data_IF_338830433620
#
_entry.id   IF_338830433620
#
_cell.length_a   1.000
_cell.length_b   1.000
_cell.length_c   1.000
_cell.angle_alpha   90.00
_cell.angle_beta   90.00
_cell.angle_gamma   90.00
#
_symmetry.space_group_name_H-M   'P 1'
#
loop_
_entity.id
_entity.type
_entity.pdbx_description
1 polymer ?
#
# COMPACT_ATOMS: atom_id res chain seq x y z
N UNK A 1 -28.01 23.13 32.26
CA UNK A 1 -28.16 24.12 32.88
C UNK A 1 -27.48 25.68 31.46
N UNK A 2 -28.84 26.27 31.38
CA UNK A 2 -28.90 26.93 30.37
C UNK A 2 -28.18 28.26 31.08
N UNK A 3 -26.87 28.81 30.65
CA UNK A 3 -26.64 30.28 30.88
C UNK A 3 -27.48 31.45 30.08
N UNK A 4 -28.54 32.04 31.26
CA UNK A 4 -29.13 33.42 30.67
C UNK A 4 -27.89 34.29 30.64
N UNK A 5 -27.84 34.91 29.18
CA UNK A 5 -26.95 36.10 28.85
C UNK A 5 -27.57 37.50 29.41
N UNK A 6 -27.32 37.89 30.13
CA UNK A 6 -27.52 39.39 30.63
C UNK A 6 -27.52 39.92 28.83
N UNK A 7 -28.90 40.93 29.15
CA UNK A 7 -28.84 42.02 27.89
C UNK A 7 -28.29 43.18 28.10
N UNK A 8 -27.00 43.60 27.05
CA UNK A 8 -25.88 44.60 27.17
C UNK A 8 -27.19 45.78 26.58
N UNK A 9 -26.83 46.72 27.26
CA UNK A 9 -27.50 47.91 27.33
C UNK A 9 -26.31 48.70 26.55
N UNK A 10 -26.50 49.48 25.23
CA UNK A 10 -25.94 49.84 24.37
C UNK A 10 -26.31 51.80 24.55
N UNK A 11 -25.69 52.36 25.25
CA UNK A 11 -26.60 53.88 25.51
C UNK A 11 -26.05 54.59 23.82
N UNK A 12 -25.50 54.25 22.79
CA UNK A 12 -25.06 55.23 22.01
C UNK A 12 -25.91 54.41 20.26
N UNK A 13 -25.97 55.38 19.48
CA UNK A 13 -26.61 55.06 18.38
C UNK A 13 -25.73 53.69 17.45
N UNK A 14 -26.10 52.96 17.21
CA UNK A 14 -25.78 51.85 16.24
C UNK A 14 -25.63 52.19 15.23
N UNK A 15 -24.30 52.92 14.64
CA UNK A 15 -24.17 53.16 13.31
C UNK A 15 -23.78 52.31 12.00
N UNK A 16 -23.57 50.69 12.52
CA UNK A 16 -23.22 50.10 11.70
C UNK A 16 -23.00 48.71 12.51
N UNK A 17 -23.57 47.56 11.83
CA UNK A 17 -23.34 46.46 12.70
C UNK A 17 -22.78 45.51 11.48
N UNK A 18 -21.95 44.75 11.66
CA UNK A 18 -21.70 43.31 11.11
C UNK A 18 -21.76 42.45 12.24
N UNK A 19 -21.89 41.20 11.33
CA UNK A 19 -22.19 40.05 12.16
C UNK A 19 -21.12 38.99 11.81
N UNK A 20 -20.24 38.85 12.82
CA UNK A 20 -19.07 38.05 12.52
C UNK A 20 -19.86 36.31 12.05
N UNK A 21 -19.84 36.39 11.10
CA UNK A 21 -20.13 34.72 10.21
C UNK A 21 -18.88 33.91 10.85
N UNK A 22 -18.83 33.24 11.94
CA UNK A 22 -18.43 32.10 11.74
C UNK A 22 -18.16 31.70 10.20
N UNK A 23 -16.38 31.72 9.74
CA UNK A 23 -16.46 30.71 8.52
C UNK A 23 -16.92 29.26 8.87
N UNK A 24 -17.60 28.53 8.17
CA UNK A 24 -17.77 27.36 8.14
C UNK A 24 -16.67 26.63 8.67
N UNK A 25 -16.74 26.08 9.72
CA UNK A 25 -15.63 25.18 9.80
C UNK A 25 -14.88 24.54 8.89
N UNK A 26 -14.07 24.26 8.33
CA UNK A 26 -13.72 23.60 7.49
C UNK A 26 -13.79 21.94 7.81
N UNK A 27 -15.09 21.74 7.59
CA UNK A 27 -16.10 20.20 6.88
C UNK A 27 -15.08 19.61 6.37
N UNK A 28 -13.91 18.54 6.31
CA UNK A 28 -13.05 18.35 5.53
C UNK A 28 -14.25 16.90 5.42
N UNK A 29 -14.25 17.04 3.94
CA UNK A 29 -15.29 16.25 3.02
C UNK A 29 -15.13 14.54 3.28
N UNK A 30 -15.81 14.02 3.90
CA UNK A 30 -15.76 12.24 3.46
C UNK A 30 -15.38 11.59 2.26
N UNK A 31 -14.39 11.01 2.43
CA UNK A 31 -13.45 10.15 0.95
C UNK A 31 -13.33 8.80 1.32
N UNK A 32 -14.29 8.04 0.32
CA UNK A 32 -14.62 6.59 0.56
C UNK A 32 -13.86 6.31 0.04
N UNK A 33 -12.65 5.15 0.99
CA UNK A 33 -11.16 4.70 0.35
C UNK A 33 -11.31 3.38 -0.45
N UNK A 34 -12.57 2.98 -0.81
CA UNK A 34 -12.94 2.13 -1.83
C UNK A 34 -12.55 2.86 -3.49
N UNK A 35 -13.69 4.35 -3.44
CA UNK A 35 -13.42 4.95 -4.55
C UNK A 35 -12.66 5.60 -5.05
N UNK A 36 -11.87 5.66 -4.12
CA UNK A 36 -10.35 6.67 -4.14
C UNK A 36 -9.44 6.30 -5.20
N UNK A 37 -9.30 7.28 -6.30
CA UNK A 37 -8.40 7.12 -7.19
C UNK A 37 -6.80 7.11 -6.62
N UNK A 38 -6.13 5.65 -6.75
CA UNK A 38 -4.56 6.08 -6.90
C UNK A 38 -3.66 6.18 -8.19
N UNK A 39 -2.89 7.09 -8.32
CA UNK A 39 -2.05 7.42 -9.63
C UNK A 39 -1.62 6.11 -9.29
N UNK A 40 -0.63 6.12 -8.84
CA UNK A 40 0.96 5.17 -8.60
C UNK A 40 0.91 4.61 -6.89
N UNK A 41 1.39 3.62 -7.12
CA UNK A 41 1.82 3.05 -5.57
C UNK A 41 2.82 3.66 -5.08
N UNK A 42 3.01 3.69 -3.82
CA UNK A 42 4.05 4.25 -3.45
C UNK A 42 5.51 3.32 -3.04
N UNK A 43 6.89 4.08 -3.44
CA UNK A 43 8.06 2.69 -2.82
C UNK A 43 8.09 2.31 -1.67
N UNK A 44 8.49 1.19 -1.28
CA UNK A 44 8.64 0.40 -0.27
C UNK A 44 8.37 -0.64 -0.29
N UNK A 45 8.29 -1.76 0.72
CA UNK A 45 7.89 -3.26 0.45
C UNK A 45 6.41 -3.15 1.11
N UNK A 46 5.76 -4.13 0.84
CA UNK A 46 4.64 -4.35 0.33
C UNK A 46 3.71 -6.05 0.35
N UNK A 47 2.80 -6.02 1.12
CA UNK A 47 2.05 -7.08 1.32
C UNK A 47 1.49 -7.77 -0.12
N UNK A 48 2.17 -9.01 -0.65
CA UNK A 48 1.91 -9.64 -1.51
C UNK A 48 0.96 -11.21 -1.41
N UNK A 49 0.25 -11.40 -2.50
CA UNK A 49 0.11 -13.05 -2.23
C UNK A 49 0.42 -13.55 -3.62
N UNK A 50 1.66 -14.56 -3.79
CA UNK A 50 1.57 -15.28 -4.88
C UNK A 50 1.03 -16.16 -5.06
N UNK A 51 0.17 -16.95 -6.37
CA UNK A 51 -0.45 -17.86 -6.25
C UNK A 51 -0.07 -18.51 -7.64
N UNK A 52 -0.07 -20.08 -7.54
CA UNK A 52 0.51 -21.05 -8.52
C UNK A 52 -1.10 -21.80 -9.01
N UNK A 53 -1.71 -21.78 -9.81
CA UNK A 53 -2.45 -22.13 -11.03
C UNK A 53 -2.13 -23.22 -11.99
N UNK A 54 -2.72 -24.32 -12.03
CA UNK A 54 -2.71 -25.27 -13.29
C UNK A 54 -3.78 -25.14 -13.96
N UNK A 55 -3.84 -24.82 -15.28
CA UNK A 55 -5.05 -24.68 -15.82
C UNK A 55 -5.03 -25.80 -16.66
N UNK A 56 -6.18 -27.13 -17.26
CA UNK A 56 -5.76 -27.80 -18.00
C UNK A 56 -6.88 -27.76 -19.19
N UNK A 57 -7.04 -27.60 -20.57
CA UNK A 57 -7.35 -27.39 -21.64
C UNK A 57 -7.05 -28.23 -22.45
N UNK A 58 -8.18 -28.82 -23.61
CA UNK A 58 -7.76 -29.46 -24.70
C UNK A 58 -6.11 -29.28 -25.46
N UNK A 59 -5.60 -28.32 -25.31
CA UNK A 59 -4.08 -28.31 -25.89
C UNK A 59 -3.40 -28.74 -25.04
N UNK A 60 -3.68 -29.33 -23.68
CA UNK A 60 -2.47 -29.60 -22.50
C UNK A 60 -2.72 -28.87 -21.50
N UNK A 61 -1.83 -29.06 -20.65
CA UNK A 61 -2.04 -28.41 -19.12
C UNK A 61 -0.72 -27.16 -18.92
N UNK A 62 -1.19 -25.89 -18.72
CA UNK A 62 -0.88 -24.91 -18.56
C UNK A 62 -0.26 -23.99 -16.96
N UNK A 63 0.86 -24.18 -16.36
CA UNK A 63 1.41 -23.63 -14.89
C UNK A 63 1.60 -21.84 -15.07
N UNK A 64 0.66 -21.06 -14.63
CA UNK A 64 0.84 -19.73 -13.82
C UNK A 64 0.85 -19.72 -12.95
N UNK A 65 1.72 -18.53 -12.67
CA UNK A 65 2.07 -17.68 -11.28
C UNK A 65 1.51 -16.05 -11.39
N UNK A 66 0.63 -15.99 -10.59
CA UNK A 66 0.38 -14.56 -10.78
C UNK A 66 0.47 -13.83 -9.17
N UNK A 67 0.54 -12.90 -9.10
CA UNK A 67 0.71 -11.81 -7.82
C UNK A 67 0.02 -10.76 -7.38
N UNK A 68 -0.65 -10.72 -6.55
CA UNK A 68 -1.53 -9.87 -6.12
C UNK A 68 -1.26 -9.01 -5.22
N UNK A 69 -0.40 -7.84 -5.05
CA UNK A 69 -0.06 -6.70 -4.56
C UNK A 69 -0.99 -6.14 -3.70
N UNK A 70 -1.07 -5.39 -2.33
CA UNK A 70 -2.00 -5.02 -1.58
C UNK A 70 -1.38 -3.33 -1.12
N UNK A 71 -2.10 -2.50 -0.46
CA UNK A 71 -1.61 -1.34 -0.06
C UNK A 71 -2.95 -0.83 0.52
N UNK A 72 -2.26 0.01 1.65
CA UNK A 72 -3.31 0.98 2.25
C UNK A 72 -3.43 1.91 1.56
N UNK A 73 -5.17 1.97 2.11
CA UNK A 73 -5.95 3.02 1.31
C UNK A 73 -6.34 3.79 2.71
N UNK A 74 -6.16 5.24 3.07
CA UNK A 74 -6.99 6.01 4.10
C UNK A 74 -8.01 6.84 3.60
N UNK A 75 -9.00 6.94 3.87
CA UNK A 75 -10.19 8.23 3.64
C UNK A 75 -10.68 8.16 5.14
N UNK A 76 -11.75 8.97 5.19
CA UNK A 76 -13.41 9.50 5.78
C UNK A 76 -14.23 8.98 5.83
N UNK A 77 -15.35 8.49 6.63
CA UNK A 77 -16.45 8.38 6.69
C UNK A 77 -17.03 8.99 7.76
N UNK A 78 -18.21 9.59 7.93
CA UNK A 78 -19.10 10.45 8.89
C UNK A 78 -18.03 11.35 9.69
N UNK A 79 -16.93 12.03 9.30
CA UNK A 79 -15.65 12.79 9.96
C UNK A 79 -14.38 11.84 10.58
N UNK A 80 -15.35 10.70 10.57
CA UNK A 80 -13.52 9.80 11.24
C UNK A 80 -12.81 9.06 10.21
N UNK A 81 -11.03 9.23 10.77
CA UNK A 81 -10.31 8.52 9.75
C UNK A 81 -10.47 6.92 9.58
N UNK A 82 -10.52 6.34 8.45
CA UNK A 82 -10.65 5.10 8.62
C UNK A 82 -9.94 4.55 7.37
N UNK A 83 -9.27 3.50 7.13
CA UNK A 83 -8.36 2.91 6.24
C UNK A 83 -8.25 1.61 6.11
N UNK A 84 -8.50 1.26 4.88
CA UNK A 84 -8.43 -0.02 4.13
C UNK A 84 -7.13 -1.06 3.58
N UNK A 85 -7.06 -2.06 3.53
CA UNK A 85 -6.20 -2.83 2.73
C UNK A 85 -7.04 -2.73 0.89
N UNK A 86 -6.52 -2.77 0.11
CA UNK A 86 -6.99 -2.63 -1.29
C UNK A 86 -6.02 -3.68 -2.09
N UNK A 87 -6.66 -4.24 -2.81
CA UNK A 87 -5.23 -4.34 -3.90
C UNK A 87 -5.58 -4.07 -5.04
N UNK A 88 -4.56 -3.47 -4.95
CA UNK A 88 -3.85 -2.12 -5.93
C UNK A 88 -3.14 -2.74 -7.33
N UNK A 89 -2.36 -3.78 -7.54
CA UNK A 89 -1.59 -4.37 -8.37
C UNK A 89 -1.64 -5.59 -8.74
N UNK A 90 -1.79 -6.16 -9.99
CA UNK A 90 -1.26 -7.76 -10.47
C UNK A 90 -0.68 -7.95 -11.62
N UNK A 91 0.34 -8.94 -11.08
CA UNK A 91 1.26 -9.40 -12.38
C UNK A 91 1.31 -10.65 -12.57
N UNK A 92 2.03 -10.88 -13.66
CA UNK A 92 2.86 -12.28 -13.86
C UNK A 92 3.93 -12.21 -14.11
N UNK A 93 5.04 -13.15 -13.03
CA UNK A 93 6.32 -12.79 -12.53
C UNK A 93 7.11 -13.50 -14.10
N UNK A 94 7.96 -12.79 -14.46
CA UNK A 94 8.89 -13.00 -15.68
C UNK A 94 8.77 -14.01 -16.00
N UNK A 95 9.78 -14.77 -16.96
CA UNK A 95 10.18 -16.35 -17.06
C UNK A 95 9.19 -17.20 -17.86
N UNK A 96 7.72 -16.62 -17.85
CA UNK A 96 6.93 -17.34 -18.49
C UNK A 96 6.33 -16.19 -19.89
N UNK A 97 7.50 -16.67 -21.07
CA UNK A 97 8.17 -15.58 -22.07
C UNK A 97 7.70 -16.01 -23.20
N UNK A 98 6.56 -17.45 -23.33
CA UNK A 98 5.94 -17.53 -24.75
C UNK A 98 5.23 -16.80 -25.24
N UNK A 99 4.76 -16.29 -26.54
CA UNK A 99 4.05 -15.18 -26.76
C UNK A 99 2.31 -15.24 -25.96
N UNK A 100 2.26 -16.67 -25.66
CA UNK A 100 0.69 -16.77 -24.95
C UNK A 100 0.78 -16.00 -23.47
N UNK A 101 1.62 -15.36 -23.30
CA UNK A 101 1.90 -14.49 -21.92
C UNK A 101 1.85 -13.70 -22.22
N UNK A 102 1.97 -12.58 -23.21
CA UNK A 102 1.75 -11.21 -23.78
C UNK A 102 0.70 -11.05 -23.41
N UNK A 103 -0.18 -11.22 -23.54
CA UNK A 103 -1.94 -10.59 -23.53
C UNK A 103 -2.28 -10.95 -21.96
N UNK A 104 -1.75 -11.55 -21.16
CA UNK A 104 -1.75 -12.30 -19.58
C UNK A 104 -1.36 -11.22 -19.03
N UNK A 105 0.08 -10.66 -19.67
CA UNK A 105 0.77 -9.70 -18.57
C UNK A 105 -0.55 -8.62 -18.95
N UNK A 106 -0.14 -7.97 -20.54
CA UNK A 106 -1.49 -6.87 -20.68
C UNK A 106 -2.80 -6.82 -20.06
N UNK A 107 -3.42 -7.97 -20.05
CA UNK A 107 -4.93 -8.11 -19.36
C UNK A 107 -4.21 -7.50 -17.60
N UNK A 108 -2.83 -8.35 -16.56
CA UNK A 108 -2.89 -7.85 -15.51
C UNK A 108 -2.32 -6.47 -15.09
N UNK A 109 -2.17 -5.74 -16.03
CA UNK A 109 -1.76 -4.11 -16.35
C UNK A 109 -3.01 -3.63 -16.39
N UNK A 110 -3.48 -3.46 -16.81
CA UNK A 110 -5.26 -2.94 -16.77
C UNK A 110 -5.95 -3.46 -16.40
N UNK A 111 -6.01 -4.33 -15.29
CA UNK A 111 -6.69 -5.18 -14.23
C UNK A 111 -6.25 -4.07 -12.91
N UNK A 112 -4.94 -4.19 -13.11
CA UNK A 112 -4.04 -3.19 -11.79
C UNK A 112 -4.71 -1.97 -11.96
N UNK A 113 -4.56 -1.28 -13.11
CA UNK A 113 -5.61 0.45 -13.56
C UNK A 113 -6.92 -0.02 -12.86
N UNK A 114 -7.54 -1.10 -13.11
CA UNK A 114 -9.05 -1.14 -12.65
C UNK A 114 -8.90 -0.46 -11.78
N UNK A 115 -8.23 -1.67 -10.14
CA UNK A 115 -8.11 -1.83 -9.15
C UNK A 115 -7.53 -0.09 -8.64
N UNK A 116 -7.51 0.20 -9.16
CA UNK A 116 -6.52 1.69 -8.92
C UNK A 116 -7.51 2.70 -8.77
N UNK A 117 -8.03 2.25 -9.50
CA UNK A 117 -9.53 3.09 -10.01
C UNK A 117 -10.91 2.58 -9.36
N UNK A 118 -10.42 1.51 -8.41
CA UNK A 118 -11.55 1.48 -7.71
C UNK A 118 -12.81 0.92 -8.70
N UNK A 119 -12.73 0.35 -9.26
CA UNK A 119 -13.62 -0.73 -10.33
C UNK A 119 -13.09 -2.15 -10.52
N UNK A 120 -12.29 -2.55 -9.84
CA UNK A 120 -11.92 -3.98 -9.86
C UNK A 120 -12.77 -5.58 -9.88
N UNK A 121 -14.19 -5.41 -9.08
CA UNK A 121 -15.02 -5.93 -8.94
C UNK A 121 -15.73 -6.13 -10.86
N UNK A 122 -15.70 -4.86 -10.58
CA UNK A 122 -16.57 -4.61 -12.58
C UNK A 122 -15.44 -5.47 -13.40
N UNK A 123 -14.74 -5.15 -13.21
CA UNK A 123 -13.16 -5.87 -14.48
C UNK A 123 -12.96 -6.85 -14.22
N UNK A 124 -13.12 -7.55 -13.25
CA UNK A 124 -13.34 -9.22 -12.87
C UNK A 124 -14.10 -10.19 -13.37
N UNK A 125 -15.70 -9.06 -12.93
CA UNK A 125 -16.66 -9.65 -13.55
C UNK A 125 -16.51 -9.81 -15.14
N UNK A 126 -16.35 -8.72 -15.92
CA UNK A 126 -16.13 -8.53 -17.12
C UNK A 126 -15.07 -9.61 -17.69
N UNK A 127 -13.96 -9.98 -17.12
CA UNK A 127 -13.05 -10.74 -17.67
C UNK A 127 -13.73 -12.02 -17.43
N UNK A 128 -14.63 -12.71 -16.75
CA UNK A 128 -15.06 -13.93 -16.38
C UNK A 128 -16.17 -14.08 -17.94
N UNK A 129 -16.60 -12.78 -18.33
CA UNK A 129 -17.45 -13.34 -19.58
C UNK A 129 -16.86 -13.47 -20.97
N UNK A 130 -15.44 -13.19 -20.67
CA UNK A 130 -14.18 -13.62 -21.72
C UNK A 130 -14.05 -15.21 -22.13
N UNK A 131 -14.98 -15.66 -23.40
CA UNK A 131 -14.98 -16.76 -24.09
C UNK A 131 -14.23 -17.17 -25.46
N UNK A 132 -13.45 -18.00 -25.47
CA UNK A 132 -12.41 -18.78 -26.51
C UNK A 132 -13.30 -19.98 -26.73
N UNK A 133 -13.36 -19.89 -28.86
CA UNK A 133 -13.47 -20.97 -29.39
C UNK A 133 -12.47 -22.06 -29.11
N UNK A 134 -11.36 -22.09 -28.67
CA UNK A 134 -10.40 -23.63 -28.27
C UNK A 134 -11.12 -24.53 -27.18
N UNK A 135 -12.11 -24.26 -26.60
CA UNK A 135 -12.81 -25.53 -25.95
C UNK A 135 -12.50 -24.89 -24.38
N UNK A 136 -13.41 -25.70 -23.45
CA UNK A 136 -13.57 -25.54 -22.05
C UNK A 136 -12.14 -25.77 -21.43
N UNK A 137 -11.74 -24.63 -20.46
CA UNK A 137 -10.72 -24.92 -19.40
C UNK A 137 -10.87 -25.12 -18.29
N UNK A 138 -10.50 -26.28 -17.60
CA UNK A 138 -11.16 -27.40 -16.46
C UNK A 138 -10.09 -26.75 -15.28
N UNK A 139 -10.55 -25.61 -14.44
CA UNK A 139 -9.90 -25.27 -13.05
C UNK A 139 -10.41 -24.87 -11.98
N UNK A 140 -10.25 -25.20 -10.69
CA UNK A 140 -11.02 -25.20 -9.51
C UNK A 140 -11.75 -25.98 -9.37
N UNK A 141 -12.56 -26.17 -8.23
CA UNK A 141 -13.87 -26.46 -7.77
C UNK A 141 -15.25 -25.81 -7.17
N UNK A 142 -15.99 -26.18 -7.19
CA UNK A 142 -17.47 -25.76 -6.61
C UNK A 142 -17.21 -25.67 -5.42
N UNK A 143 -18.49 -25.41 -4.60
CA UNK A 143 -18.68 -25.20 -3.74
C UNK A 143 -19.10 -26.77 -2.68
N UNK A 144 -19.75 -27.51 -3.99
CA UNK A 144 -20.03 -28.99 -3.97
C UNK A 144 -18.71 -29.52 -4.23
N UNK A 145 -17.71 -29.10 -4.30
CA UNK A 145 -16.70 -30.19 -4.83
C UNK A 145 -16.48 -30.59 -5.77
N UNK A 146 -17.05 -30.09 -7.05
CA UNK A 146 -17.61 -30.66 -8.14
C UNK A 146 -16.73 -29.72 -8.91
N UNK A 147 -16.02 -30.22 -10.57
CA UNK A 147 -14.97 -29.32 -11.15
C UNK A 147 -15.57 -28.62 -11.83
N UNK A 148 -14.94 -27.31 -11.72
CA UNK A 148 -14.96 -26.37 -12.50
C UNK A 148 -14.78 -25.90 -13.81
N UNK A 149 -15.47 -25.71 -15.25
CA UNK A 149 -15.37 -25.34 -16.21
C UNK A 149 -15.66 -23.52 -16.36
N UNK A 150 -14.60 -23.51 -17.01
CA UNK A 150 -14.75 -22.25 -17.55
C UNK A 150 -14.58 -21.97 -19.40
N UNK A 151 -15.06 -20.47 -19.77
CA UNK A 151 -15.30 -20.50 -21.29
C UNK A 151 -13.77 -19.83 -21.90
N UNK A 152 -12.73 -19.67 -21.19
CA UNK A 152 -11.51 -18.94 -21.96
C UNK A 152 -10.13 -19.37 -20.14
N UNK A 153 -9.25 -19.06 -20.30
CA UNK A 153 -8.13 -19.32 -20.07
C UNK A 153 -8.55 -17.62 -19.09
N UNK A 154 -8.45 -16.94 -19.29
CA UNK A 154 -8.67 -15.66 -19.00
C UNK A 154 -9.71 -15.55 -17.73
N UNK A 155 -10.88 -15.99 -18.12
CA UNK A 155 -12.40 -16.31 -17.42
C UNK A 155 -11.34 -17.43 -15.91
N UNK A 156 -10.97 -18.31 -16.30
CA UNK A 156 -10.15 -19.03 -15.08
C UNK A 156 -9.06 -18.29 -14.09
N UNK A 157 -7.99 -17.76 -14.69
CA UNK A 157 -7.44 -16.71 -14.03
C UNK A 157 -8.27 -15.55 -13.49
N UNK A 158 -9.27 -14.74 -14.01
CA UNK A 158 -10.19 -13.99 -13.30
C UNK A 158 -10.70 -14.89 -11.88
N UNK A 159 -11.80 -15.64 -12.21
CA UNK A 159 -11.78 -16.50 -10.85
C UNK A 159 -11.03 -16.99 -10.16
N UNK A 160 -9.67 -17.42 -10.41
CA UNK A 160 -9.05 -18.17 -9.23
C UNK A 160 -8.18 -16.63 -7.98
N UNK A 161 -8.34 -15.32 -9.17
CA UNK A 161 -7.97 -14.18 -8.57
C UNK A 161 -9.32 -13.48 -7.51
N UNK A 162 -10.70 -14.07 -7.87
CA UNK A 162 -11.59 -13.69 -7.00
C UNK A 162 -11.68 -14.61 -5.94
N UNK A 163 -11.26 -15.95 -5.87
CA UNK A 163 -11.18 -16.64 -4.90
C UNK A 163 -9.98 -15.95 -3.75
N UNK A 164 -9.03 -15.44 -4.73
CA UNK A 164 -7.73 -15.20 -3.39
C UNK A 164 -8.17 -14.09 -2.74
N UNK A 165 -8.74 -13.51 -3.38
CA UNK A 165 -9.35 -11.33 -3.37
C UNK A 165 -10.70 -12.18 -2.03
N UNK A 166 -11.33 -13.50 -2.26
CA UNK A 166 -12.29 -13.62 -0.97
C UNK A 166 -11.86 -14.37 0.33
N UNK A 167 -10.78 -14.95 -0.16
CA UNK A 167 -9.66 -15.23 0.97
C UNK A 167 -8.86 -14.36 2.05
N UNK A 168 -8.61 -13.54 1.61
CA UNK A 168 -7.88 -12.03 1.99
C UNK A 168 -8.92 -11.49 2.54
N UNK A 169 -10.65 -11.81 2.10
CA UNK A 169 -11.61 -10.79 3.11
C UNK A 169 -11.77 -9.48 2.71
N UNK A 170 -11.28 -9.43 0.98
CA UNK A 170 -11.42 -8.52 0.26
C UNK A 170 -12.88 -8.41 -0.08
N UNK A 171 -13.17 -9.69 -1.22
CA UNK A 171 -14.53 -9.86 -1.28
C UNK A 171 -15.63 -10.62 -0.68
N UNK A 172 -16.74 -10.84 -0.40
CA UNK A 172 -17.81 -12.06 0.21
C UNK A 172 -17.82 -13.12 -0.76
N UNK A 173 -18.62 -14.27 -0.48
CA UNK A 173 -18.69 -15.19 -0.96
C UNK A 173 -19.38 -15.10 -2.35
N UNK A 174 -20.15 -14.21 -2.96
CA UNK A 174 -20.68 -13.82 -4.23
C UNK A 174 -19.32 -13.04 -5.10
N UNK A 175 -18.70 -12.43 -4.71
CA UNK A 175 -17.87 -12.03 -5.38
C UNK A 175 -17.86 -10.38 -5.52
N UNK A 176 -18.72 -9.87 -4.49
CA UNK A 176 -18.76 -8.18 -3.76
C UNK A 176 -17.88 -7.87 -3.28
N UNK A 177 -17.76 -6.47 -3.65
CA UNK A 177 -16.79 -5.92 -2.42
C UNK A 177 -17.39 -5.87 -0.66
N UNK A 178 -16.69 -6.15 -0.02
CA UNK A 178 -17.05 -6.44 1.11
C UNK A 178 -17.78 -4.84 1.85
N UNK A 179 -18.62 -4.62 2.56
CA UNK A 179 -19.10 -3.20 3.02
C UNK A 179 -17.58 -2.84 3.96
N UNK A 180 -17.13 -1.09 3.67
CA UNK A 180 -16.05 -0.44 4.01
C UNK A 180 -15.68 -0.42 4.98
N UNK A 181 -16.93 -0.91 6.43
CA UNK A 181 -16.71 -0.96 8.14
C UNK A 181 -15.85 -2.04 8.30
N UNK A 182 -16.49 -3.33 7.28
CA UNK A 182 -15.79 -4.62 7.91
C UNK A 182 -14.43 -4.94 7.16
N UNK A 183 -13.92 -4.34 6.09
CA UNK A 183 -12.67 -3.69 5.21
C UNK A 183 -11.67 -3.12 6.53
N UNK A 184 -12.16 -1.89 7.19
CA UNK A 184 -11.62 -1.28 8.06
C UNK A 184 -11.50 -2.14 9.20
N UNK A 185 -12.21 -2.48 9.61
CA UNK A 185 -12.18 -3.87 11.06
C UNK A 185 -11.42 -4.94 10.84
N UNK A 186 -10.92 -5.80 9.78
CA UNK A 186 -10.22 -6.33 8.97
C UNK A 186 -8.66 -6.05 9.05
N UNK A 187 -8.59 -4.37 8.40
CA UNK A 187 -7.52 -3.97 7.89
C UNK A 187 -7.55 -3.95 9.97
N UNK A 188 -7.57 -3.31 10.94
CA UNK A 188 -7.37 -2.84 12.08
C UNK A 188 -6.68 -4.03 12.81
N UNK A 189 -7.37 -4.93 12.78
CA UNK A 189 -7.32 -6.34 13.32
C UNK A 189 -5.84 -6.90 13.16
N UNK A 190 -5.09 -7.05 11.45
CA UNK A 190 -4.31 -7.56 11.01
C UNK A 190 -2.85 -6.64 11.50
N UNK A 191 -3.40 -5.26 10.97
CA UNK A 191 -2.19 -4.44 11.66
C UNK A 191 -1.74 -4.15 13.09
N UNK A 192 -2.81 -4.68 13.86
CA UNK A 192 -3.02 -4.77 15.09
C UNK A 192 -1.83 -5.80 15.56
N UNK A 193 -1.64 -7.18 14.81
CA UNK A 193 -1.47 -8.42 14.85
C UNK A 193 0.19 -7.82 14.57
N UNK A 194 0.04 -7.25 13.37
CA UNK A 194 1.44 -7.23 13.18
C UNK A 194 2.47 -6.22 13.72
N UNK A 195 1.97 -5.42 14.24
CA UNK A 195 2.48 -4.36 15.23
C UNK A 195 2.64 -4.71 16.71
N UNK A 196 2.58 -5.95 16.96
CA UNK A 196 2.20 -6.74 18.62
C UNK A 196 3.49 -7.65 18.24
N UNK A 197 4.17 -7.85 16.87
CA UNK A 197 4.83 -8.47 16.58
C UNK A 197 6.73 -8.36 17.32
N UNK A 198 7.10 -8.82 18.39
CA UNK A 198 8.15 -8.72 18.45
C UNK A 198 9.53 -8.86 17.13
N UNK A 199 9.16 -7.92 16.43
CA UNK A 199 10.53 -8.09 15.37
C UNK A 199 12.23 -7.48 15.97
N UNK A 200 13.18 -8.29 16.18
CA UNK A 200 14.67 -7.48 15.94
C UNK A 200 14.71 -7.17 14.62
N UNK A 201 14.03 -6.52 13.77
CA UNK A 201 14.62 -5.72 12.18
C UNK A 201 15.39 -5.03 12.22
N UNK A 202 16.55 -5.41 12.01
CA UNK A 202 17.19 -3.96 11.89
C UNK A 202 17.20 -3.04 10.76
N UNK A 203 16.20 -2.94 10.21
CA UNK A 203 15.70 -1.89 8.89
C UNK A 203 14.57 -1.18 9.08
N UNK A 204 13.96 -1.21 10.58
CA UNK A 204 13.35 0.04 10.69
C UNK A 204 13.80 1.01 11.75
N UNK A 205 14.90 1.72 10.85
CA UNK A 205 15.32 3.00 11.55
C UNK A 205 14.17 3.60 12.41
N UNK A 206 13.91 4.09 13.50
CA UNK A 206 12.71 4.89 14.27
C UNK A 206 12.27 5.92 12.84
N UNK A 207 10.65 5.77 12.96
CA UNK A 207 10.22 6.92 12.39
C UNK A 207 10.75 8.29 13.44
N UNK A 208 10.41 9.55 12.92
CA UNK A 208 10.86 10.05 14.09
C UNK A 208 9.43 10.48 14.75
N UNK A 209 9.13 9.95 16.02
CA UNK A 209 8.14 10.49 16.96
C UNK A 209 8.25 11.94 16.58
N UNK A 210 7.25 12.96 16.34
CA UNK A 210 6.89 13.74 17.05
C UNK A 210 6.92 14.06 18.11
N UNK A 211 6.80 15.25 18.96
CA UNK A 211 7.41 15.25 20.27
C UNK A 211 8.60 15.47 20.78
N UNK A 212 9.53 16.05 20.79
CA UNK A 212 10.09 17.14 21.80
C UNK A 212 10.97 17.90 20.90
N UNK A 213 10.64 19.06 21.75
CA UNK A 213 11.57 20.29 21.09
C UNK A 213 12.58 20.63 22.28
N UNK A 214 13.74 20.92 21.57
CA UNK A 214 15.10 21.25 22.42
C UNK A 214 15.71 20.13 22.68
N UNK A 215 16.83 19.62 21.87
CA UNK A 215 18.11 19.16 21.78
C UNK A 215 18.49 19.07 20.53
N UNK A 216 19.98 20.04 20.52
CA UNK A 216 20.42 19.32 19.50
C UNK A 216 21.65 17.97 19.92
N UNK A 217 21.60 16.87 19.11
CA UNK A 217 23.03 16.16 19.50
C UNK A 217 23.96 16.20 19.03
N UNK A 218 25.13 16.37 19.55
CA UNK A 218 26.89 16.71 19.54
C UNK A 218 27.00 15.93 18.33
N UNK A 219 27.92 16.01 17.12
CA UNK A 219 28.12 15.23 16.19
C UNK A 219 29.01 13.67 17.08
N UNK A 220 28.74 12.20 16.61
CA UNK A 220 29.25 11.73 16.79
C UNK A 220 30.21 11.10 16.47
N UNK A 221 31.29 10.60 17.34
CA UNK A 221 32.82 10.63 17.00
C UNK A 221 32.89 9.73 16.18
N UNK A 222 33.64 10.24 14.98
CA UNK A 222 34.15 9.32 13.89
C UNK A 222 34.86 8.24 14.02
N UNK A 223 35.03 6.66 13.52
CA UNK A 223 35.88 6.03 13.68
C UNK A 223 36.92 6.55 13.23
N UNK A 224 37.65 6.40 14.22
CA UNK A 224 39.78 5.86 14.34
C UNK A 224 40.07 4.98 13.40
N UNK A 225 40.90 5.11 12.54
CA UNK A 225 41.21 4.09 11.82
C UNK A 225 42.74 3.60 11.72
N UNK A 226 43.72 4.82 12.21
CA UNK A 226 44.90 4.62 12.32
C UNK A 226 45.27 5.99 13.20
N UNK A 227 47.06 5.79 13.39
CA UNK A 227 47.25 7.02 13.88
C UNK A 227 48.15 7.64 13.05
N UNK A 228 48.23 9.16 12.74
CA UNK A 228 48.93 9.89 11.73
C UNK A 228 50.44 9.37 11.43
N UNK A 229 51.39 9.50 10.73
CA UNK A 229 52.79 8.79 10.51
C UNK A 229 53.46 9.80 10.56
N UNK A 230 53.13 11.16 10.51
CA UNK A 230 53.77 12.69 10.75
C UNK A 230 54.28 12.41 12.11
N UNK A 231 55.63 12.45 12.38
CA UNK A 231 55.94 12.44 13.80
C UNK A 231 55.57 13.55 14.62
N UNK A 232 55.18 14.84 13.83
CA UNK A 232 55.59 16.19 14.40
C UNK A 232 53.53 16.07 14.59
N UNK A 233 52.86 15.49 13.87
CA UNK A 233 51.33 15.59 14.41
C UNK A 233 50.75 14.68 15.42
N UNK A 234 51.55 13.51 15.38
CA UNK A 234 51.08 12.01 16.15
C UNK A 234 49.13 12.16 16.12
N UNK A 235 48.53 12.64 15.59
CA UNK A 235 46.94 12.89 15.62
C UNK A 235 46.44 11.60 15.11
N UNK A 236 45.09 11.61 15.33
CA UNK A 236 44.33 10.18 14.66
C UNK A 236 43.75 10.47 13.40
N UNK A 237 43.46 9.71 13.01
CA UNK A 237 43.42 9.24 11.23
C UNK A 237 41.54 9.07 11.55
N UNK A 238 40.75 9.75 10.43
CA UNK A 238 39.78 9.02 10.74
C UNK A 238 39.34 8.91 8.71
N UNK A 239 38.35 7.77 8.77
CA UNK A 239 37.87 8.33 6.91
C UNK A 239 37.10 9.05 6.93
N UNK A 240 37.77 9.58 5.91
CA UNK A 240 36.76 10.85 4.99
C UNK A 240 36.83 10.25 3.57
N UNK A 241 36.43 10.50 3.05
CA UNK A 241 35.32 10.20 1.80
C UNK A 241 36.30 9.31 0.92
N UNK A 242 35.97 7.96 1.84
CA UNK A 242 36.74 6.43 1.39
C UNK A 242 38.32 6.64 1.81
N UNK A 243 39.10 7.47 2.41
CA UNK A 243 40.28 7.55 2.63
C UNK A 243 40.72 7.90 4.09
N UNK A 244 41.45 7.21 4.46
CA UNK A 244 42.24 7.72 6.04
C UNK A 244 43.49 8.60 5.96
N UNK A 245 42.42 9.75 6.71
CA UNK A 245 42.61 11.45 6.86
C UNK A 245 43.12 11.81 8.32
N UNK A 246 43.61 12.23 8.48
CA UNK A 246 44.61 13.06 9.98
C UNK A 246 43.70 14.62 9.52
N UNK A 247 42.54 14.81 11.00
CA UNK A 247 42.43 16.26 10.59
C UNK A 247 43.05 17.15 10.95
N UNK A 248 44.03 17.05 12.11
CA UNK A 248 45.09 17.79 12.58
C UNK A 248 46.21 18.51 11.93
N UNK A 249 46.24 17.59 10.62
CA UNK A 249 47.69 18.07 9.72
C UNK A 249 47.24 18.09 8.39
N UNK A 250 46.55 17.14 8.25
CA UNK A 250 45.36 17.37 6.41
C UNK A 250 46.12 15.70 5.97
N UNK A 251 47.34 15.22 6.59
CA UNK A 251 47.59 14.05 5.79
C UNK A 251 46.72 13.10 5.07
N UNK A 252 46.91 12.40 4.48
CA UNK A 252 46.03 11.51 3.51
C UNK A 252 46.75 10.40 3.36
N UNK A 253 46.43 8.77 3.39
CA UNK A 253 46.98 8.08 2.91
C UNK A 253 47.43 7.98 0.92
N UNK A 254 45.83 8.30 0.63
CA UNK A 254 45.27 8.13 -0.90
C UNK A 254 46.27 9.60 -1.31
N UNK A 255 46.46 9.98 -1.08
CA UNK A 255 48.03 11.33 -2.16
C UNK A 255 47.28 12.63 -1.51
#
# INVERSE_FOLDING_TARGET
MTKKTRPTRIDQPIVGWSVFRQAPANEVADVDPLSLRIDRREDGSWESVTTKITLTSASGTKTIYFVIGFGVVCGRQQGRPLCIERPLEFFVPAGQTAAEHQWVSATMRTLSLAARGGFLVKALADLRKVSWDRGPVWYGRSRAGKGMVHDSEVAAIAWAIQQELTKRGFLDERGNERPLAVLAEHYARTRQYRDALPLDNPHVGPEPGADTADAQPAPAPLPIVDRCPDASCRGEMVMKDGCPTCLDCGYSKCG
#
